data_IF_341797688987
#
_entry.id   IF_341797688987
#
_cell.length_a   1.000
_cell.length_b   1.000
_cell.length_c   1.000
_cell.angle_alpha   90.00
_cell.angle_beta   90.00
_cell.angle_gamma   90.00
#
_symmetry.space_group_name_H-M   'P 1'
#
loop_
_entity.id
_entity.type
_entity.pdbx_description
1 polymer ?
#
# COMPACT_ATOMS: atom_id res chain seq x y z
N UNK A 1 9.25 -22.01 -11.62
CA UNK A 1 9.98 -20.92 -11.80
C UNK A 1 11.32 -20.65 -12.61
N UNK A 2 12.19 -21.21 -12.26
CA UNK A 2 13.70 -21.45 -12.62
C UNK A 2 13.37 -21.79 -14.24
N UNK A 3 12.53 -23.21 -14.15
CA UNK A 3 12.37 -23.32 -15.81
C UNK A 3 11.65 -22.06 -16.96
N UNK A 4 11.25 -21.47 -15.71
CA UNK A 4 10.11 -20.21 -16.71
C UNK A 4 11.23 -19.12 -16.98
N UNK A 5 12.31 -18.65 -16.14
CA UNK A 5 12.86 -17.56 -16.13
C UNK A 5 12.75 -16.76 -15.23
N UNK A 6 11.86 -17.23 -14.01
CA UNK A 6 11.59 -16.30 -12.79
C UNK A 6 12.00 -16.95 -11.39
N UNK A 7 12.51 -15.78 -11.10
CA UNK A 7 12.87 -15.62 -9.43
C UNK A 7 11.63 -15.48 -8.88
N UNK A 8 11.50 -16.16 -7.79
CA UNK A 8 10.65 -16.40 -6.11
C UNK A 8 11.48 -15.79 -5.41
N UNK A 9 10.13 -14.78 -4.70
CA UNK A 9 10.39 -13.69 -3.80
C UNK A 9 9.77 -14.30 -2.42
N UNK A 10 10.02 -14.94 -1.29
CA UNK A 10 9.26 -15.33 -0.22
C UNK A 10 9.62 -14.42 1.11
N UNK A 11 8.50 -13.25 1.78
CA UNK A 11 9.06 -12.77 2.79
C UNK A 11 9.10 -13.45 3.95
N UNK A 12 9.18 -12.88 5.25
CA UNK A 12 9.47 -12.83 6.09
C UNK A 12 8.31 -13.67 6.79
N UNK A 13 7.63 -14.93 7.18
CA UNK A 13 6.40 -15.50 7.91
C UNK A 13 5.25 -14.17 8.66
N UNK A 14 6.23 -13.57 9.58
CA UNK A 14 5.63 -13.16 10.58
C UNK A 14 4.75 -11.38 9.25
N UNK A 15 5.37 -11.40 8.55
CA UNK A 15 5.21 -10.28 7.38
C UNK A 15 3.76 -10.64 6.39
N UNK A 16 3.76 -11.78 6.33
CA UNK A 16 2.81 -12.67 5.14
C UNK A 16 1.58 -12.64 5.67
N UNK A 17 1.00 -12.06 6.82
CA UNK A 17 -0.45 -11.97 7.23
C UNK A 17 -0.36 -10.06 7.16
N UNK A 18 -2.13 -9.97 7.46
CA UNK A 18 -2.62 -8.64 7.46
C UNK A 18 -1.67 -8.18 8.71
N UNK A 19 -1.04 -6.97 8.35
CA UNK A 19 -0.10 -6.30 9.77
C UNK A 19 0.46 -4.62 9.17
N UNK A 20 0.21 -3.91 10.28
CA UNK A 20 0.77 -2.52 9.94
C UNK A 20 1.81 -1.86 9.21
N UNK A 21 2.61 -2.84 9.12
CA UNK A 21 4.22 -2.47 8.29
C UNK A 21 4.24 -2.55 6.57
N UNK A 22 3.27 -3.41 6.62
CA UNK A 22 2.80 -3.36 4.40
C UNK A 22 1.97 -2.07 4.75
N UNK A 23 1.08 -1.75 5.17
CA UNK A 23 0.54 -0.02 5.20
C UNK A 23 1.28 0.88 5.28
N UNK A 24 1.98 1.00 6.51
CA UNK A 24 3.15 1.75 6.62
C UNK A 24 4.15 2.07 5.69
N UNK A 25 4.95 0.90 5.10
CA UNK A 25 5.46 0.82 4.07
C UNK A 25 5.16 1.57 2.60
N UNK A 26 3.51 1.09 2.26
CA UNK A 26 3.41 2.11 1.38
C UNK A 26 2.64 3.35 1.33
N UNK A 27 2.04 3.74 2.37
CA UNK A 27 2.22 4.90 2.63
C UNK A 27 3.52 5.55 2.78
N UNK A 28 5.06 5.11 3.01
CA UNK A 28 5.90 6.04 3.28
C UNK A 28 6.33 6.00 1.99
N UNK A 29 6.06 4.91 1.03
CA UNK A 29 6.28 5.52 -1.25
C UNK A 29 5.64 6.44 -1.22
N UNK A 30 4.62 6.63 -1.21
CA UNK A 30 3.65 7.43 -1.60
C UNK A 30 4.32 8.68 -1.17
N UNK A 31 3.91 8.96 -0.07
CA UNK A 31 4.64 10.32 0.63
C UNK A 31 6.06 10.60 -0.12
N UNK A 32 7.07 9.68 0.04
CA UNK A 32 8.46 10.00 -0.78
C UNK A 32 8.19 10.30 -2.21
N UNK A 33 7.15 9.47 -2.83
CA UNK A 33 7.03 10.17 -4.10
C UNK A 33 6.25 11.35 -4.36
N UNK A 34 6.00 12.28 -3.53
CA UNK A 34 5.12 13.42 -3.26
C UNK A 34 4.04 13.66 -2.96
N UNK A 35 3.52 12.27 -2.70
CA UNK A 35 2.08 12.81 -2.30
C UNK A 35 1.74 13.01 -0.94
N UNK A 36 0.51 13.76 -0.99
CA UNK A 36 0.10 14.51 0.24
C UNK A 36 -0.35 13.47 1.26
N UNK A 37 -0.26 13.60 2.19
CA UNK A 37 -0.88 12.71 3.66
C UNK A 37 -2.48 13.05 3.56
N UNK A 38 -3.09 11.94 3.99
CA UNK A 38 -4.80 12.11 4.08
C UNK A 38 -5.25 12.54 5.05
N UNK A 39 -6.10 13.60 5.64
CA UNK A 39 -6.72 14.30 6.01
C UNK A 39 -7.20 13.59 6.70
N UNK A 40 -7.30 14.07 8.21
CA UNK A 40 -8.12 13.74 9.75
C UNK A 40 -10.09 12.94 8.77
N UNK A 41 -10.70 13.46 8.20
CA UNK A 41 -11.72 13.19 7.38
C UNK A 41 -11.71 11.85 6.37
N UNK A 42 -10.82 11.49 6.49
CA UNK A 42 -10.49 9.91 5.67
C UNK A 42 -10.51 8.90 6.35
N UNK A 43 -12.13 8.03 6.11
CA UNK A 43 -12.42 7.08 7.27
C UNK A 43 -12.19 5.76 5.74
N UNK A 44 -12.42 4.68 6.96
CA UNK A 44 -12.71 3.18 6.35
C UNK A 44 -13.39 3.00 5.14
N UNK A 45 -13.34 2.56 3.71
CA UNK A 45 -14.17 2.49 3.08
C UNK A 45 -13.71 0.62 2.14
N UNK A 46 -14.43 -0.21 2.71
CA UNK A 46 -14.46 -1.64 2.86
C UNK A 46 -14.91 -1.80 1.04
N UNK A 47 -15.60 -1.71 0.26
CA UNK A 47 -15.80 -1.83 -1.00
C UNK A 47 -14.34 -1.46 -2.21
N UNK A 48 -13.20 -0.34 -1.36
CA UNK A 48 -12.38 0.64 -2.17
C UNK A 48 -11.54 -0.46 -3.17
N UNK A 49 -11.52 -0.34 -4.54
CA UNK A 49 -10.59 -0.87 -5.73
C UNK A 49 -9.42 -0.50 -5.63
N UNK A 50 -8.68 -2.19 -5.35
CA UNK A 50 -7.14 -1.80 -5.30
C UNK A 50 -6.33 -0.94 -6.40
N UNK A 51 -7.08 -0.97 -7.34
CA UNK A 51 -6.52 0.40 -7.95
C UNK A 51 -6.41 1.42 -7.97
N UNK A 52 -7.08 1.77 -6.88
CA UNK A 52 -7.29 3.26 -6.56
C UNK A 52 -6.16 3.38 -5.29
N UNK A 53 -4.80 3.62 -5.19
CA UNK A 53 -3.85 3.89 -4.32
C UNK A 53 -3.89 5.31 -3.32
N UNK A 54 -4.93 6.05 -3.63
CA UNK A 54 -4.91 7.40 -3.43
C UNK A 54 -6.12 8.00 -4.12
N UNK A 55 -7.36 8.20 -2.51
CA UNK A 55 -8.77 8.50 -3.12
C UNK A 55 -8.76 10.08 -2.42
N UNK A 56 -8.17 10.36 -1.57
CA UNK A 56 -8.24 11.79 -0.91
C UNK A 56 -7.40 12.64 -1.42
N UNK A 57 -7.15 13.49 -2.18
CA UNK A 57 -6.38 14.74 -2.80
C UNK A 57 -7.81 15.71 -2.91
N UNK A 58 -6.94 17.09 -2.30
CA UNK A 58 -7.51 18.64 -1.99
C UNK A 58 -8.54 18.71 -1.16
N UNK A 59 -8.42 18.66 0.05
CA UNK A 59 -8.72 19.81 0.84
C UNK A 59 -9.17 21.06 -0.07
N UNK A 60 -9.89 21.72 -0.25
CA UNK A 60 -10.23 23.01 -0.71
C UNK A 60 -9.74 23.82 0.31
#
# INVERSE_FOLDING_TARGET
AAAAGVTVRIPPLSLCTDNGAIIAALASELIMAGRAPSTMAFGADSTLPITDIQVAGEAG
#
